data_IF_772529126244
#
_entry.id   IF_772529126244
#
_cell.length_a   1.000
_cell.length_b   1.000
_cell.length_c   1.000
_cell.angle_alpha   90.00
_cell.angle_beta   90.00
_cell.angle_gamma   90.00
#
_symmetry.space_group_name_H-M   'P 1'
#
loop_
_entity.id
_entity.type
_entity.pdbx_description
1 polymer ?
#
# COMPACT_ATOMS: atom_id res chain seq x y z
N UNK A 1 10.47 34.35 -74.17
CA UNK A 1 9.94 35.01 -73.18
C UNK A 1 10.41 33.86 -72.39
N UNK A 2 11.21 33.80 -71.41
CA UNK A 2 11.97 32.42 -70.88
C UNK A 2 10.62 32.42 -69.57
N UNK A 3 10.28 30.81 -69.79
CA UNK A 3 9.32 30.49 -68.39
C UNK A 3 9.90 30.72 -67.26
N UNK A 4 8.92 31.26 -66.62
CA UNK A 4 8.67 31.23 -65.33
C UNK A 4 9.14 30.09 -64.30
N UNK A 5 10.52 30.06 -63.40
CA UNK A 5 10.01 29.28 -62.99
C UNK A 5 9.57 28.68 -61.92
N UNK A 6 8.95 27.16 -61.46
CA UNK A 6 8.13 26.79 -61.03
C UNK A 6 8.11 26.91 -60.02
N UNK A 7 6.51 26.85 -59.06
CA UNK A 7 6.54 27.36 -57.52
C UNK A 7 7.43 26.13 -57.14
N UNK A 8 7.65 24.85 -57.57
CA UNK A 8 8.30 23.88 -56.45
C UNK A 8 9.84 24.28 -56.95
N UNK A 9 10.30 24.90 -58.18
CA UNK A 9 11.91 25.01 -58.33
C UNK A 9 12.51 26.10 -57.01
N UNK A 10 11.38 27.38 -56.72
CA UNK A 10 11.29 28.18 -56.04
C UNK A 10 11.56 27.46 -54.68
N UNK A 11 10.50 26.87 -54.25
CA UNK A 11 10.49 26.33 -53.19
C UNK A 11 12.38 25.60 -52.55
N UNK A 12 12.15 24.90 -53.73
CA UNK A 12 13.57 23.81 -53.53
C UNK A 12 14.74 24.78 -53.06
N UNK A 13 14.77 25.57 -53.84
CA UNK A 13 16.14 26.77 -53.86
C UNK A 13 15.68 27.43 -52.24
N UNK A 14 14.80 27.53 -52.03
CA UNK A 14 14.29 28.70 -50.88
C UNK A 14 14.05 27.90 -49.59
N UNK A 15 13.55 26.50 -49.43
CA UNK A 15 12.97 26.33 -48.31
C UNK A 15 14.02 24.83 -47.98
N UNK A 16 14.50 23.79 -49.37
CA UNK A 16 14.80 22.67 -48.99
C UNK A 16 16.95 23.05 -49.00
N UNK A 17 17.42 23.75 -48.29
CA UNK A 17 18.50 23.85 -48.26
C UNK A 17 19.20 22.81 -47.09
N UNK A 18 19.87 22.19 -47.76
CA UNK A 18 20.73 21.02 -46.98
C UNK A 18 21.76 21.33 -45.55
N UNK A 19 21.38 21.22 -44.59
CA UNK A 19 22.54 21.52 -43.09
C UNK A 19 23.47 21.19 -43.15
N UNK A 20 24.45 21.44 -43.71
CA UNK A 20 25.61 21.74 -44.05
C UNK A 20 26.59 21.64 -42.59
N UNK A 21 25.80 22.48 -41.14
CA UNK A 21 26.73 22.59 -40.25
C UNK A 21 26.10 22.66 -39.35
N UNK A 22 26.59 22.00 -37.92
CA UNK A 22 25.96 21.93 -36.32
C UNK A 22 25.48 23.13 -35.87
N UNK A 23 24.27 23.71 -36.03
CA UNK A 23 24.18 25.09 -34.80
C UNK A 23 24.99 25.05 -33.42
N UNK A 24 25.20 23.98 -32.75
CA UNK A 24 25.68 24.54 -31.81
C UNK A 24 26.71 24.67 -31.50
N UNK A 25 27.48 24.11 -32.25
CA UNK A 25 29.05 24.64 -32.22
C UNK A 25 29.15 25.23 -34.04
N UNK A 26 28.42 25.75 -34.60
CA UNK A 26 28.90 26.17 -35.74
C UNK A 26 29.80 25.58 -36.91
N UNK A 27 29.80 24.10 -36.57
CA UNK A 27 31.47 23.18 -37.43
C UNK A 27 30.40 22.81 -38.56
N UNK A 28 31.26 22.26 -39.67
CA UNK A 28 30.83 21.67 -40.87
C UNK A 28 30.49 20.22 -40.40
N UNK A 29 29.54 19.32 -40.60
CA UNK A 29 29.25 17.95 -40.52
C UNK A 29 30.60 17.17 -41.40
N UNK A 30 30.40 16.33 -40.68
CA UNK A 30 31.74 15.63 -41.22
C UNK A 30 31.49 14.13 -40.71
N UNK A 31 32.65 13.32 -40.87
CA UNK A 31 32.93 12.32 -40.36
C UNK A 31 32.65 11.77 -38.95
N UNK A 32 33.24 12.60 -38.44
CA UNK A 32 34.15 12.85 -36.66
C UNK A 32 33.40 13.89 -36.66
N UNK A 33 32.53 15.09 -37.43
CA UNK A 33 31.04 15.57 -36.20
C UNK A 33 29.76 14.80 -37.34
N UNK A 34 29.74 13.70 -36.99
CA UNK A 34 28.38 12.91 -37.72
C UNK A 34 27.24 13.80 -37.41
N UNK A 35 26.35 14.40 -38.29
CA UNK A 35 25.04 14.64 -37.99
C UNK A 35 24.02 13.83 -37.43
N UNK A 36 23.04 13.98 -36.22
CA UNK A 36 22.12 13.35 -35.77
C UNK A 36 20.58 14.06 -36.20
N UNK A 37 19.15 13.27 -36.27
CA UNK A 37 17.97 14.34 -36.55
C UNK A 37 17.05 13.65 -35.10
N UNK A 38 16.72 14.83 -34.41
CA UNK A 38 15.85 14.43 -33.40
C UNK A 38 14.77 14.25 -33.59
N UNK A 39 13.34 14.28 -32.72
CA UNK A 39 12.09 13.61 -33.57
C UNK A 39 11.46 14.65 -34.20
N UNK A 40 11.86 15.72 -33.49
CA UNK A 40 11.27 17.34 -33.91
C UNK A 40 12.05 17.39 -35.75
N UNK A 41 12.55 16.70 -35.60
CA UNK A 41 13.66 17.28 -37.07
C UNK A 41 15.15 18.14 -37.35
N UNK A 42 15.06 18.34 -36.24
CA UNK A 42 16.51 19.73 -36.17
C UNK A 42 17.40 18.48 -36.29
N UNK A 43 18.21 18.78 -36.82
CA UNK A 43 19.80 18.19 -37.07
C UNK A 43 20.44 19.38 -36.02
N UNK A 44 21.86 18.32 -35.55
CA UNK A 44 22.77 18.60 -34.97
C UNK A 44 23.89 17.43 -34.80
N UNK A 45 25.38 17.98 -34.60
CA UNK A 45 26.36 17.75 -34.31
C UNK A 45 26.24 16.27 -33.20
N UNK A 46 26.47 15.13 -33.39
CA UNK A 46 26.42 13.79 -32.43
C UNK A 46 26.62 14.37 -30.77
N UNK A 47 28.20 14.72 -30.99
CA UNK A 47 28.67 15.02 -29.60
C UNK A 47 28.45 16.32 -29.19
N UNK A 48 27.63 17.42 -29.89
CA UNK A 48 27.27 18.24 -29.41
C UNK A 48 25.86 18.50 -29.15
N UNK A 49 24.70 17.58 -29.47
CA UNK A 49 23.77 17.41 -28.93
C UNK A 49 24.07 16.06 -27.68
N UNK A 50 24.66 14.93 -27.48
CA UNK A 50 24.91 14.89 -26.41
C UNK A 50 25.67 15.66 -25.20
N UNK A 51 26.64 15.97 -25.23
CA UNK A 51 26.58 17.18 -24.36
C UNK A 51 25.97 18.21 -24.13
N UNK A 52 24.80 19.05 -24.96
CA UNK A 52 23.92 19.43 -24.73
C UNK A 52 23.03 18.71 -23.52
N UNK A 53 22.57 17.71 -24.02
CA UNK A 53 21.90 16.64 -23.25
C UNK A 53 22.75 16.26 -21.76
N UNK A 54 24.22 15.71 -21.10
CA UNK A 54 24.88 15.89 -20.11
C UNK A 54 24.79 17.11 -19.15
N UNK A 55 25.19 18.01 -20.14
CA UNK A 55 25.84 19.47 -19.56
C UNK A 55 25.21 20.43 -19.74
N UNK A 56 24.17 20.55 -20.44
CA UNK A 56 23.68 22.18 -20.65
C UNK A 56 23.23 22.17 -19.49
N UNK A 57 23.03 24.16 -19.28
CA UNK A 57 22.87 24.60 -18.27
C UNK A 57 21.53 24.33 -17.92
N UNK A 58 20.94 23.84 -16.86
CA UNK A 58 19.58 23.76 -16.68
C UNK A 58 18.73 21.91 -16.70
N UNK A 59 19.65 21.53 -17.45
CA UNK A 59 19.23 19.72 -17.45
C UNK A 59 18.08 19.56 -18.35
N UNK A 60 18.73 20.07 -19.91
CA UNK A 60 17.59 20.25 -20.94
C UNK A 60 17.38 19.24 -21.63
N UNK A 61 16.06 18.15 -21.03
CA UNK A 61 15.63 17.37 -21.80
C UNK A 61 14.87 18.27 -23.09
N UNK A 62 14.91 18.95 -23.30
CA UNK A 62 14.26 19.67 -24.80
C UNK A 62 15.41 19.82 -26.20
N UNK A 63 14.63 20.32 -27.20
CA UNK A 63 15.75 20.40 -28.35
C UNK A 63 15.84 22.13 -28.31
N UNK A 64 17.81 22.12 -28.52
CA UNK A 64 17.96 23.23 -28.46
C UNK A 64 17.22 24.62 -29.54
N UNK A 65 16.47 23.99 -30.64
CA UNK A 65 15.98 24.87 -31.47
C UNK A 65 14.45 25.53 -30.82
N UNK A 66 13.46 24.11 -30.80
CA UNK A 66 12.31 24.62 -31.02
C UNK A 66 11.75 24.37 -29.66
N UNK A 67 12.50 23.92 -28.84
CA UNK A 67 12.28 23.12 -27.42
C UNK A 67 10.87 21.88 -27.35
N UNK A 68 11.12 21.21 -28.30
CA UNK A 68 10.01 20.12 -27.88
C UNK A 68 11.08 18.66 -27.53
N UNK A 69 10.29 18.51 -26.72
CA UNK A 69 10.86 17.48 -25.75
C UNK A 69 11.65 16.17 -26.15
N UNK A 70 12.56 15.73 -26.35
CA UNK A 70 13.67 15.09 -26.76
C UNK A 70 13.60 13.94 -26.38
N UNK A 71 13.35 13.84 -24.39
CA UNK A 71 12.96 12.35 -24.13
C UNK A 71 12.09 13.08 -22.19
N UNK A 72 10.87 12.14 -21.89
CA UNK A 72 10.92 12.46 -20.77
C UNK A 72 11.82 12.10 -19.42
N UNK A 73 12.86 12.91 -18.77
CA UNK A 73 13.46 12.20 -17.58
C UNK A 73 12.44 11.72 -17.58
N UNK A 74 13.02 10.19 -16.85
CA UNK A 74 12.60 9.29 -15.95
C UNK A 74 12.69 10.32 -14.96
N UNK A 75 11.97 10.97 -13.80
CA UNK A 75 12.24 11.70 -12.70
C UNK A 75 12.52 10.43 -12.37
N UNK A 76 14.00 10.50 -11.43
CA UNK A 76 13.78 9.99 -10.07
C UNK A 76 12.72 10.77 -9.25
N UNK A 77 11.76 10.40 -8.80
CA UNK A 77 10.26 11.09 -8.97
C UNK A 77 10.86 11.89 -7.60
N UNK A 78 10.16 13.08 -7.54
CA UNK A 78 11.18 14.62 -6.75
C UNK A 78 11.12 13.67 -5.18
N UNK A 79 12.33 13.90 -5.07
CA UNK A 79 12.30 13.11 -3.60
C UNK A 79 11.92 13.26 -2.49
N UNK A 80 10.38 13.25 -2.38
CA UNK A 80 9.43 13.63 -1.29
C UNK A 80 9.21 12.44 -0.70
N UNK A 81 7.89 12.61 0.78
CA UNK A 81 7.37 11.20 0.93
C UNK A 81 6.20 10.72 0.39
N UNK A 82 5.93 11.67 -0.81
CA UNK A 82 4.79 10.72 -1.70
C UNK A 82 5.45 9.75 -2.31
N UNK A 83 6.96 10.68 -3.28
CA UNK A 83 7.13 9.41 -4.22
C UNK A 83 8.35 8.02 -3.50
N UNK A 84 8.72 8.05 -2.41
CA UNK A 84 9.42 7.33 -1.74
C UNK A 84 8.08 6.34 -1.46
N UNK A 85 6.88 6.93 -0.33
CA UNK A 85 5.93 5.63 -0.67
C UNK A 85 5.40 5.20 -1.62
N UNK A 86 5.06 5.98 -2.67
CA UNK A 86 4.95 5.08 -4.19
C UNK A 86 5.48 4.07 -4.42
N UNK A 87 7.12 4.44 -4.47
CA UNK A 87 8.26 3.16 -4.28
C UNK A 87 8.13 2.24 -4.09
N UNK A 88 7.97 2.41 -2.58
CA UNK A 88 7.97 1.29 -1.82
C UNK A 88 6.59 0.35 -1.85
N UNK A 89 5.44 1.29 -2.19
CA UNK A 89 4.36 0.36 -2.62
C UNK A 89 4.47 -0.21 -3.55
N UNK A 90 5.06 0.00 -4.87
CA UNK A 90 5.80 -0.84 -6.19
C UNK A 90 6.67 -1.80 -5.44
N UNK A 91 7.72 -1.82 -4.66
CA UNK A 91 8.51 -2.66 -4.49
C UNK A 91 8.19 -4.09 -4.50
N UNK A 92 9.10 -5.02 -5.89
CA UNK A 92 9.25 -6.25 -5.54
C UNK A 92 8.54 -7.11 -4.18
N UNK A 93 7.50 -8.45 -4.46
CA UNK A 93 6.84 -8.93 -2.91
C UNK A 93 7.89 -8.90 -1.90
N UNK A 94 9.10 -9.97 -2.76
CA UNK A 94 10.86 -10.31 -1.86
C UNK A 94 10.95 -9.49 -0.91
N UNK A 95 11.43 -8.05 -1.57
CA UNK A 95 11.55 -6.94 -1.17
C UNK A 95 11.32 -6.38 0.26
N UNK A 96 9.80 -6.32 0.39
CA UNK A 96 8.92 -6.12 1.47
C UNK A 96 8.89 -7.28 2.16
N UNK A 97 8.86 -8.31 1.40
CA UNK A 97 9.14 -9.69 2.72
C UNK A 97 9.95 -9.40 3.97
N UNK A 98 11.46 -9.81 3.09
CA UNK A 98 12.62 -8.84 3.72
C UNK A 98 12.43 -7.68 4.59
N UNK A 99 11.94 -6.94 4.15
CA UNK A 99 11.60 -6.07 5.28
C UNK A 99 10.85 -6.13 6.74
N UNK A 100 9.84 -7.09 5.98
CA UNK A 100 8.83 -6.93 7.38
C UNK A 100 9.60 -8.51 8.46
N UNK A 101 10.07 -9.20 7.36
CA UNK A 101 11.29 -10.42 7.84
C UNK A 101 12.49 -9.21 9.18
N UNK A 102 12.86 -8.12 8.79
CA UNK A 102 13.67 -7.34 9.20
C UNK A 102 12.58 -6.48 10.52
N UNK A 103 11.33 -6.08 10.50
CA UNK A 103 10.58 -5.59 11.27
C UNK A 103 10.31 -6.61 12.08
N UNK A 104 9.93 -7.31 12.12
CA UNK A 104 9.11 -8.31 13.27
C UNK A 104 9.64 -8.54 14.38
N UNK A 105 11.43 -8.83 14.54
CA UNK A 105 12.02 -9.23 15.54
C UNK A 105 12.58 -8.02 16.20
N UNK A 106 12.68 -6.89 15.67
CA UNK A 106 12.71 -5.61 16.40
C UNK A 106 11.66 -5.18 16.85
N UNK A 107 10.37 -5.56 16.19
CA UNK A 107 9.00 -4.94 17.36
C UNK A 107 8.73 -5.91 18.70
N UNK A 108 9.27 -7.02 18.36
CA UNK A 108 9.62 -8.33 19.54
C UNK A 108 9.87 -7.94 20.21
N UNK A 109 11.27 -7.78 20.44
CA UNK A 109 12.27 -6.97 21.24
C UNK A 109 11.80 -5.55 21.92
N UNK A 110 10.89 -5.01 21.41
CA UNK A 110 10.30 -4.27 22.08
C UNK A 110 9.50 -4.04 23.92
N UNK A 111 8.59 -5.86 23.30
CA UNK A 111 8.51 -5.92 24.64
C UNK A 111 9.30 -6.87 25.77
N UNK A 112 10.33 -7.02 25.78
CA UNK A 112 11.21 -7.31 26.73
C UNK A 112 11.59 -6.06 27.48
N UNK A 113 11.45 -4.66 27.02
CA UNK A 113 11.82 -3.42 27.81
C UNK A 113 10.26 -3.03 28.03
N UNK A 114 9.06 -2.87 27.93
CA UNK A 114 7.85 -2.83 27.69
C UNK A 114 6.82 -3.91 27.74
N UNK A 115 6.35 -4.86 28.83
CA UNK A 115 5.28 -5.57 28.02
C UNK A 115 3.66 -5.44 28.08
N UNK A 116 3.46 -4.22 27.96
CA UNK A 116 2.00 -3.43 27.77
C UNK A 116 2.01 -3.39 27.05
N UNK A 117 2.92 -3.64 25.82
CA UNK A 117 2.73 -2.84 24.41
C UNK A 117 2.71 -1.64 23.81
N UNK A 118 2.63 -0.75 24.71
CA UNK A 118 2.22 0.84 24.19
C UNK A 118 3.43 2.08 24.31
N UNK A 119 3.96 1.10 22.99
CA UNK A 119 5.30 1.62 22.04
C UNK A 119 5.02 2.81 22.12
N UNK A 120 6.06 4.07 22.29
CA UNK A 120 5.80 5.67 21.48
C UNK A 120 6.35 5.39 20.04
N UNK A 121 5.88 6.69 19.50
CA UNK A 121 6.27 6.79 18.11
C UNK A 121 8.15 6.52 18.49
N UNK A 122 8.63 6.88 18.78
CA UNK A 122 10.27 7.23 19.53
C UNK A 122 10.51 5.69 19.48
N UNK A 123 10.21 4.87 20.34
CA UNK A 123 10.65 3.44 20.39
C UNK A 123 10.09 2.76 18.94
N UNK A 124 9.28 2.95 18.15
CA UNK A 124 9.47 2.29 16.90
C UNK A 124 10.13 2.86 16.23
N UNK A 125 10.51 4.01 16.40
CA UNK A 125 11.39 4.35 14.63
C UNK A 125 12.50 4.07 15.33
N UNK A 126 13.09 4.01 16.72
CA UNK A 126 14.74 4.32 17.00
C UNK A 126 14.82 2.54 16.94
N UNK A 127 13.61 1.84 17.64
CA UNK A 127 14.81 0.20 17.36
C UNK A 127 13.88 -0.62 16.87
N UNK A 128 12.93 -0.32 15.81
CA UNK A 128 12.05 -1.17 14.91
C UNK A 128 12.54 -0.15 13.42
N UNK A 129 11.62 0.52 12.89
CA UNK A 129 11.93 1.11 11.93
C UNK A 129 12.99 1.28 11.16
N UNK A 130 13.82 2.44 11.81
CA UNK A 130 14.71 2.86 11.20
C UNK A 130 15.77 1.56 11.17
N UNK A 131 15.91 0.48 12.02
CA UNK A 131 17.73 -0.75 12.29
C UNK A 131 17.19 -1.13 10.73
N UNK A 132 15.30 -1.62 10.74
CA UNK A 132 14.65 -2.56 9.62
C UNK A 132 14.73 -1.61 8.46
N UNK A 133 14.64 -0.66 8.06
CA UNK A 133 15.25 0.01 6.99
C UNK A 133 16.55 -0.12 6.68
N UNK A 134 17.31 0.06 7.58
CA UNK A 134 19.25 0.45 6.97
C UNK A 134 19.60 -0.97 6.97
N UNK A 135 19.34 -2.22 7.43
CA UNK A 135 19.44 -2.97 6.98
C UNK A 135 19.30 -3.63 5.66
N UNK A 136 18.62 -3.00 5.06
CA UNK A 136 17.46 -3.42 3.12
C UNK A 136 18.79 -2.77 2.41
N UNK A 137 19.69 -1.62 2.98
CA UNK A 137 21.07 -0.99 2.37
C UNK A 137 21.93 -1.83 1.75
N UNK A 138 22.01 -3.30 2.62
CA UNK A 138 23.23 -4.24 2.01
C UNK A 138 22.67 -4.84 0.82
N UNK A 139 21.31 -5.14 0.34
CA UNK A 139 21.00 -5.92 -0.77
C UNK A 139 20.65 -4.73 -2.04
N UNK A 140 20.61 -3.69 -1.82
CA UNK A 140 20.38 -2.35 -3.03
C UNK A 140 20.52 -1.05 -2.00
N UNK A 141 22.08 -0.81 -2.71
CA UNK A 141 22.55 0.77 -1.79
C UNK A 141 21.44 2.01 -2.55
N UNK A 142 20.94 1.66 -3.47
CA UNK A 142 20.11 2.84 -4.26
C UNK A 142 18.89 2.77 -4.54
N UNK A 143 17.94 2.07 -3.76
CA UNK A 143 16.85 1.78 -4.02
C UNK A 143 16.06 2.59 -2.68
N UNK A 144 14.83 2.49 -2.74
CA UNK A 144 12.91 3.33 -2.28
C UNK A 144 13.37 2.66 -0.37
N UNK A 145 13.95 1.56 -0.23
CA UNK A 145 13.83 1.63 1.14
C UNK A 145 15.14 2.36 1.89
N UNK A 146 16.39 2.60 0.51
CA UNK A 146 17.86 3.13 1.29
C UNK A 146 17.18 4.59 1.00
N UNK A 147 16.44 4.87 -0.05
CA UNK A 147 15.87 6.79 0.22
C UNK A 147 14.71 6.85 1.45
N UNK A 148 13.87 5.85 1.69
CA UNK A 148 13.07 5.67 3.38
C UNK A 148 14.03 6.19 4.13
N UNK A 149 15.06 5.33 4.84
CA UNK A 149 15.71 5.36 5.58
C UNK A 149 16.14 6.92 5.81
N UNK A 150 16.92 7.55 4.58
CA UNK A 150 17.50 8.49 4.09
C UNK A 150 16.94 9.70 4.64
N UNK A 151 15.58 9.53 4.10
CA UNK A 151 14.39 10.70 4.19
C UNK A 151 13.77 10.49 5.58
N UNK A 152 13.76 9.41 6.25
CA UNK A 152 12.71 9.45 7.65
C UNK A 152 14.24 9.58 8.43
N UNK A 153 15.20 9.46 8.58
CA UNK A 153 16.13 8.94 9.77
C UNK A 153 16.54 10.93 10.14
N UNK A 154 16.73 11.43 8.58
CA UNK A 154 17.34 12.96 8.27
C UNK A 154 16.34 13.67 9.04
N UNK A 155 15.20 13.88 8.33
CA UNK A 155 13.92 14.52 9.03
C UNK A 155 13.91 14.45 10.93
N UNK A 156 13.74 13.09 11.34
CA UNK A 156 13.09 13.19 12.35
C UNK A 156 14.60 13.29 13.66
N UNK A 157 15.34 13.74 13.16
CA UNK A 157 16.45 13.89 13.52
C UNK A 157 16.54 15.78 13.74
N UNK A 158 16.37 15.74 12.38
CA UNK A 158 15.95 17.75 12.46
C UNK A 158 15.47 18.09 13.80
N UNK A 159 13.83 17.39 13.24
CA UNK A 159 12.98 17.79 14.58
C UNK A 159 13.31 17.38 15.82
N UNK A 160 14.28 17.09 16.43
CA UNK A 160 15.21 16.74 18.01
C UNK A 160 14.16 14.94 18.08
N UNK A 161 13.78 14.29 17.41
CA UNK A 161 13.28 12.87 17.82
C UNK A 161 11.98 13.35 18.34
N UNK A 162 11.16 13.76 17.46
CA UNK A 162 9.68 13.73 18.37
C UNK A 162 9.14 12.54 18.84
N UNK A 163 7.91 12.26 19.31
CA UNK A 163 7.18 11.32 19.92
C UNK A 163 5.74 11.45 19.26
N UNK A 164 5.84 12.15 17.80
CA UNK A 164 5.06 12.13 16.06
C UNK A 164 5.40 11.67 15.43
N UNK A 165 4.82 10.76 14.10
CA UNK A 165 5.12 10.48 12.74
C UNK A 165 4.67 11.77 12.05
N UNK A 166 5.80 12.04 10.83
CA UNK A 166 5.35 13.39 10.03
C UNK A 166 6.10 12.73 8.66
N UNK A 167 5.33 12.88 7.62
CA UNK A 167 5.47 12.84 6.27
C UNK A 167 5.86 11.13 6.41
N UNK A 168 6.93 10.64 5.99
CA UNK A 168 7.20 9.33 5.17
C UNK A 168 7.15 8.37 6.28
N UNK A 169 7.42 8.76 7.65
CA UNK A 169 7.47 8.44 8.89
C UNK A 169 6.10 7.39 9.16
N UNK A 170 4.72 8.01 8.76
CA UNK A 170 3.59 8.09 9.31
C UNK A 170 2.73 6.51 8.96
N UNK A 171 3.01 6.25 7.82
CA UNK A 171 2.55 4.86 6.99
C UNK A 171 3.60 3.94 7.87
N UNK A 172 5.49 3.97 8.20
CA UNK A 172 5.72 3.20 8.65
C UNK A 172 5.74 3.14 9.58
N UNK A 173 5.67 4.08 11.00
CA UNK A 173 5.15 3.90 12.20
C UNK A 173 3.73 2.84 12.37
N UNK A 174 2.73 3.24 12.02
CA UNK A 174 1.62 2.49 11.69
C UNK A 174 1.72 1.27 11.56
N UNK A 175 2.54 0.48 10.19
CA UNK A 175 2.98 -0.84 10.52
C UNK A 175 3.62 -1.51 11.47
N UNK A 176 4.23 -0.92 12.27
CA UNK A 176 4.98 -1.61 13.38
C UNK A 176 4.13 -1.90 14.44
N UNK A 177 3.46 -0.24 14.36
CA UNK A 177 2.01 -1.16 15.63
C UNK A 177 0.71 -1.91 15.56
N UNK A 178 0.61 -2.13 14.15
CA UNK A 178 0.01 -3.13 13.32
C UNK A 178 0.46 -4.45 13.89
N UNK A 179 1.84 -4.59 13.63
CA UNK A 179 2.84 -5.54 13.67
C UNK A 179 2.70 -6.26 15.73
N UNK A 180 2.86 -4.98 16.21
CA UNK A 180 3.08 -4.86 17.91
C UNK A 180 1.70 -5.83 18.38
N UNK A 181 0.36 -4.71 17.92
CA UNK A 181 -0.72 -5.19 18.74
C UNK A 181 -1.51 -6.11 18.10
N UNK A 182 -0.94 -7.13 17.05
CA UNK A 182 -1.05 -8.25 17.18
C UNK A 182 -0.34 -9.53 17.03
N UNK A 183 1.39 -9.44 17.02
CA UNK A 183 1.66 -10.07 17.92
C UNK A 183 1.20 -11.05 19.02
N UNK A 184 0.38 -10.90 19.65
CA UNK A 184 0.01 -11.91 20.77
C UNK A 184 -0.84 -13.19 19.87
N UNK A 185 -1.77 -12.25 18.76
CA UNK A 185 -2.30 -13.25 18.12
C UNK A 185 -2.19 -14.25 17.57
N UNK A 186 -0.98 -13.57 16.31
CA UNK A 186 -0.28 -14.62 15.47
C UNK A 186 0.97 -15.53 16.16
N UNK A 187 1.12 -16.60 15.47
CA UNK A 187 2.30 -17.62 15.95
C UNK A 187 3.50 -17.00 15.36
N UNK A 188 4.54 -17.65 15.95
CA UNK A 188 6.16 -16.81 15.35
C UNK A 188 6.01 -17.45 14.22
N UNK A 189 5.61 -18.58 13.32
CA UNK A 189 6.29 -19.23 12.30
C UNK A 189 5.06 -18.61 10.95
N UNK A 190 4.01 -17.54 11.39
CA UNK A 190 3.58 -17.15 10.20
C UNK A 190 3.60 -15.73 10.21
N UNK A 191 4.41 -14.97 10.87
CA UNK A 191 4.57 -13.76 10.99
C UNK A 191 6.22 -13.47 9.75
N UNK A 192 6.62 -14.47 9.47
CA UNK A 192 7.61 -14.98 8.65
C UNK A 192 7.50 -15.29 7.53
N UNK A 193 6.51 -15.55 6.72
CA UNK A 193 5.78 -16.25 5.29
C UNK A 193 5.34 -15.00 4.58
N UNK A 194 6.07 -15.30 3.63
CA UNK A 194 5.88 -14.10 2.31
C UNK A 194 4.31 -13.56 2.24
N UNK A 195 4.02 -14.65 2.22
CA UNK A 195 1.74 -14.18 2.02
C UNK A 195 1.76 -13.07 2.97
N UNK A 196 1.81 -13.39 4.47
CA UNK A 196 1.33 -12.86 5.38
C UNK A 196 2.14 -11.28 5.54
N UNK A 197 3.32 -11.66 5.28
CA UNK A 197 3.96 -9.96 5.06
C UNK A 197 3.62 -9.29 3.99
N UNK A 198 3.21 -9.72 2.53
CA UNK A 198 2.44 -8.71 1.81
C UNK A 198 1.02 -8.19 1.74
N UNK A 199 0.30 -9.21 3.17
CA UNK A 199 -1.15 -8.89 3.75
C UNK A 199 -1.11 -7.78 4.71
N UNK A 200 0.00 -7.80 5.29
CA UNK A 200 0.29 -6.96 6.38
C UNK A 200 0.38 -5.42 5.45
N UNK A 201 1.56 -5.57 4.83
CA UNK A 201 1.75 -4.45 3.78
C UNK A 201 0.67 -3.94 2.99
N UNK A 202 0.12 -4.34 2.70
CA UNK A 202 -1.47 -4.28 1.73
C UNK A 202 -2.34 -3.64 2.84
N UNK A 203 -2.49 -4.59 4.00
CA UNK A 203 -3.33 -3.90 4.84
C UNK A 203 -2.78 -2.51 5.48
N UNK A 204 -1.71 -2.17 5.50
CA UNK A 204 -1.32 -0.75 5.86
C UNK A 204 -1.43 0.08 4.61
N UNK A 205 -0.96 0.13 3.61
CA UNK A 205 -0.80 0.31 2.47
C UNK A 205 -2.54 0.84 1.98
N UNK A 206 -2.98 0.47 1.78
CA UNK A 206 -4.64 0.88 1.66
C UNK A 206 -5.12 1.73 2.60
N UNK A 207 -4.59 1.97 3.80
CA UNK A 207 -5.57 3.19 4.91
C UNK A 207 -4.70 4.69 4.55
N UNK A 208 -3.32 4.56 3.74
CA UNK A 208 -2.91 5.96 3.34
C UNK A 208 -1.68 6.58 4.16
N UNK A 209 -1.44 7.66 3.87
CA UNK A 209 -0.24 8.30 4.87
C UNK A 209 -0.52 9.39 5.59
N UNK A 210 -1.82 9.11 6.01
CA UNK A 210 -2.80 10.73 6.70
C UNK A 210 -2.42 10.51 8.55
N UNK A 211 -2.71 9.74 9.13
CA UNK A 211 -2.36 9.18 10.31
C UNK A 211 -1.38 7.95 10.95
N UNK A 212 -0.75 7.71 11.53
CA UNK A 212 -0.02 6.51 12.36
C UNK A 212 -0.87 5.99 13.18
N UNK A 213 -2.17 6.48 13.45
CA UNK A 213 -3.04 5.54 14.35
C UNK A 213 -3.73 4.67 13.49
N UNK A 214 -4.28 3.24 13.85
CA UNK A 214 -4.89 2.56 13.31
C UNK A 214 -6.58 2.55 13.77
N UNK A 215 -7.55 2.81 12.84
CA UNK A 215 -9.03 3.00 12.92
C UNK A 215 -10.29 2.07 12.50
N UNK A 216 -11.29 2.12 13.57
CA UNK A 216 -12.17 0.91 13.47
C UNK A 216 -13.28 1.66 11.37
N UNK A 217 -12.90 2.68 11.46
CA UNK A 217 -13.80 3.59 10.65
C UNK A 217 -13.23 2.67 8.96
N UNK A 218 -12.19 2.47 8.43
CA UNK A 218 -11.53 2.00 7.23
C UNK A 218 -12.18 0.43 7.37
N UNK A 219 -12.39 -0.25 8.41
CA UNK A 219 -12.76 -2.14 8.64
C UNK A 219 -14.00 -1.86 8.31
N UNK A 220 -14.83 -0.74 9.40
CA UNK A 220 -16.42 -0.59 8.68
C UNK A 220 -16.62 -0.40 7.80
N UNK A 221 -16.09 0.42 6.85
CA UNK A 221 -16.38 0.77 5.22
C UNK A 221 -15.71 -0.71 4.57
N UNK A 222 -14.95 -1.32 4.86
CA UNK A 222 -14.58 -2.95 4.11
C UNK A 222 -15.87 -3.62 4.58
N UNK A 223 -16.41 -3.97 5.50
CA UNK A 223 -16.91 -5.03 5.98
C UNK A 223 -18.75 -4.56 5.13
N UNK A 224 -19.12 -3.43 4.64
CA UNK A 224 -20.23 -3.14 3.59
C UNK A 224 -19.73 -3.98 2.19
N UNK A 225 -18.62 -3.98 2.01
CA UNK A 225 -18.19 -4.86 0.90
C UNK A 225 -18.43 -4.36 -0.56
N UNK A 226 -19.23 -3.19 -0.28
CA UNK A 226 -19.30 -1.73 -1.76
C UNK A 226 -18.05 -1.14 -2.08
N UNK A 227 -16.96 -0.70 -1.34
CA UNK A 227 -15.57 -0.45 -1.64
C UNK A 227 -14.57 -1.53 -1.41
N UNK A 228 -14.00 -1.83 -2.36
CA UNK A 228 -12.36 -2.51 -2.32
C UNK A 228 -11.39 -1.90 -1.70
N UNK A 229 -11.43 -0.58 -1.70
CA UNK A 229 -10.31 0.42 -1.20
C UNK A 229 -9.39 -0.31 -0.09
N UNK A 230 -10.54 -1.01 0.87
CA UNK A 230 -10.02 -0.96 2.44
C UNK A 230 -10.05 -2.78 2.40
N UNK A 231 -10.40 -3.56 1.84
CA UNK A 231 -10.70 -4.91 1.42
C UNK A 231 -9.11 -5.46 2.09
N UNK A 232 -7.66 -5.52 1.62
CA UNK A 232 -6.83 -5.33 2.50
C UNK A 232 -6.67 -5.39 3.74
N UNK A 233 -7.13 -5.22 4.31
CA UNK A 233 -7.59 -4.39 5.63
C UNK A 233 -8.27 -4.77 6.10
N UNK A 234 -9.38 -5.66 5.98
CA UNK A 234 -10.99 -6.36 6.29
C UNK A 234 -10.03 -7.89 6.31
N UNK A 235 -9.49 -8.41 4.83
CA UNK A 235 -8.71 -9.53 5.29
C UNK A 235 -7.70 -10.15 6.13
N UNK A 236 -7.05 -9.00 5.93
CA UNK A 236 -6.18 -9.41 7.63
C UNK A 236 -6.96 -9.21 8.87
N UNK A 237 -7.99 -8.65 9.19
CA UNK A 237 -8.62 -8.38 10.35
C UNK A 237 -9.64 -9.66 10.58
N UNK A 238 -9.69 -10.56 9.01
CA UNK A 238 -10.21 -11.85 9.31
C UNK A 238 -9.48 -12.91 9.56
N UNK A 239 -8.38 -12.93 8.67
CA UNK A 239 -7.20 -13.71 9.46
C UNK A 239 -6.64 -13.81 10.83
N UNK A 240 -6.76 -12.51 11.50
CA UNK A 240 -6.44 -12.67 13.29
C UNK A 240 -7.45 -12.95 13.23
N UNK A 241 -8.83 -13.07 12.96
CA UNK A 241 -9.87 -13.70 13.71
C UNK A 241 -9.62 -15.01 13.98
N UNK A 242 -9.48 -15.90 12.56
CA UNK A 242 -9.30 -16.91 12.47
C UNK A 242 -7.91 -17.61 12.71
N UNK A 243 -6.86 -16.61 13.04
CA UNK A 243 -6.13 -17.34 13.69
C UNK A 243 -5.87 -17.50 15.68
N UNK A 244 -6.67 -16.03 15.75
CA UNK A 244 -7.27 -16.08 17.18
C UNK A 244 -8.10 -17.44 17.77
N UNK A 245 -9.04 -17.91 16.97
CA UNK A 245 -10.27 -19.02 17.11
C UNK A 245 -9.25 -20.29 17.11
N UNK A 246 -8.32 -20.68 16.41
CA UNK A 246 -7.69 -21.96 16.41
C UNK A 246 -6.61 -21.92 17.63
N UNK A 247 -5.84 -20.70 18.56
CA UNK A 247 -5.22 -20.37 19.18
C UNK A 247 -5.63 -20.18 20.81
N UNK A 248 -7.46 -20.04 20.43
CA UNK A 248 -7.02 -19.43 21.79
C UNK A 248 -7.85 -20.98 22.77
N UNK A 249 -7.63 -21.08 23.82
CA UNK A 249 -7.84 -22.01 25.02
C UNK A 249 -9.64 -22.18 24.69
N UNK A 250 -9.79 -23.63 24.48
CA UNK A 250 -11.04 -24.29 24.19
C UNK A 250 -12.05 -24.35 25.90
N UNK A 251 -13.09 -23.67 25.17
CA UNK A 251 -14.54 -23.72 26.52
C UNK A 251 -15.44 -24.92 26.14
N UNK A 252 -15.65 -25.47 27.37
CA UNK A 252 -16.31 -26.08 27.38
C UNK A 252 -18.26 -26.21 27.09
N UNK A 253 -18.43 -24.97 27.26
CA UNK A 253 -19.93 -24.04 26.49
C UNK A 253 -19.69 -23.21 25.13
N UNK A 254 -18.79 -23.41 24.81
CA UNK A 254 -18.73 -22.41 23.53
C UNK A 254 -18.50 -20.79 24.29
N UNK A 255 -18.40 -19.60 23.28
CA UNK A 255 -17.94 -18.30 23.89
C UNK A 255 -19.26 -17.56 23.60
N UNK A 256 -19.92 -16.70 24.51
CA UNK A 256 -20.84 -16.12 24.47
C UNK A 256 -21.16 -15.07 23.30
N UNK A 257 -22.22 -14.75 22.91
CA UNK A 257 -21.72 -12.95 22.16
C UNK A 257 -20.80 -12.32 23.11
N UNK A 258 -21.32 -11.84 23.86
CA UNK A 258 -20.06 -10.69 24.61
C UNK A 258 -18.78 -11.42 24.75
N UNK A 259 -18.60 -12.38 25.09
CA UNK A 259 -16.94 -12.52 24.68
C UNK A 259 -16.21 -12.43 23.51
N UNK A 260 -17.31 -13.14 22.39
CA UNK A 260 -16.88 -12.97 20.88
C UNK A 260 -16.58 -11.50 20.80
N UNK A 261 -16.75 -10.49 20.94
CA UNK A 261 -17.27 -8.74 20.76
C UNK A 261 -15.90 -8.69 21.49
N UNK A 262 -15.68 -8.94 23.10
CA UNK A 262 -14.05 -8.49 23.72
C UNK A 262 -13.12 -9.46 23.19
N UNK A 263 -12.74 -10.77 22.88
CA UNK A 263 -12.01 -10.65 22.19
C UNK A 263 -11.63 -10.49 20.93
N UNK A 264 -12.62 -10.09 20.04
CA UNK A 264 -12.19 -9.57 18.53
C UNK A 264 -11.95 -8.10 18.64
N UNK A 265 -12.70 -7.12 19.54
CA UNK A 265 -12.70 -6.26 19.24
C UNK A 265 -11.44 -5.49 20.42
N UNK A 266 -11.72 -6.28 21.53
CA UNK A 266 -10.96 -5.47 22.68
C UNK A 266 -9.36 -6.16 22.46
N UNK A 267 -9.40 -7.19 22.17
CA UNK A 267 -7.73 -7.95 22.31
C UNK A 267 -7.32 -7.39 20.00
N UNK A 268 -7.75 -7.49 19.79
CA UNK A 268 -7.33 -7.31 18.12
C UNK A 268 -7.14 -5.60 17.74
N UNK A 269 -8.32 -5.05 18.44
CA UNK A 269 -8.00 -3.52 17.73
C UNK A 269 -8.95 -2.68 19.29
N UNK A 270 -8.42 -2.75 20.42
CA UNK A 270 -8.65 -2.35 21.49
C UNK A 270 -7.97 -1.08 21.61
N UNK A 271 -6.88 -0.97 21.50
CA UNK A 271 -5.73 0.57 21.13
C UNK A 271 -6.55 1.29 19.70
N UNK A 272 -7.30 0.95 18.89
CA UNK A 272 -7.68 1.43 17.72
C UNK A 272 -8.73 2.37 17.87
N UNK A 273 -7.90 3.58 16.70
CA UNK A 273 -9.04 5.12 16.97
C UNK A 273 -10.55 4.77 16.18
N UNK A 274 -11.45 5.70 18.02
CA UNK A 274 -12.83 5.16 17.41
C UNK A 274 -13.22 4.00 18.61
N UNK A 275 -14.37 3.64 18.21
CA UNK A 275 -15.60 2.30 18.49
C UNK A 275 -15.55 1.97 17.51
N UNK A 276 -15.71 0.05 17.56
CA UNK A 276 -16.88 -0.39 16.13
C UNK A 276 -18.56 -0.11 16.67
N UNK A 277 -18.76 0.76 15.48
CA UNK A 277 -20.24 0.27 15.73
C UNK A 277 -21.29 -0.70 15.93
N UNK A 278 -22.56 -1.20 16.01
CA UNK A 278 -23.04 -2.28 17.00
C UNK A 278 -23.19 -3.11 15.31
N UNK A 279 -23.64 -2.38 14.42
CA UNK A 279 -23.84 -3.30 13.02
C UNK A 279 -22.63 -3.73 12.57
N UNK A 280 -21.52 -3.00 13.29
CA UNK A 280 -20.12 -4.17 13.07
C UNK A 280 -19.90 -5.19 13.59
N UNK A 281 -20.30 -4.73 15.04
CA UNK A 281 -19.94 -5.95 15.80
C UNK A 281 -20.63 -7.29 15.95
N UNK A 282 -22.04 -7.00 15.56
CA UNK A 282 -23.44 -8.31 14.82
C UNK A 282 -22.60 -9.05 13.55
N UNK A 283 -21.70 -8.35 12.74
CA UNK A 283 -21.11 -8.78 11.63
C UNK A 283 -20.30 -9.68 11.90
N UNK A 284 -19.13 -9.21 12.88
CA UNK A 284 -18.10 -9.93 13.30
C UNK A 284 -18.67 -11.09 14.59
N UNK A 285 -19.32 -11.40 14.76
CA UNK A 285 -20.09 -12.68 15.62
C UNK A 285 -20.06 -13.24 14.69
N UNK A 286 -21.27 -13.12 13.29
CA UNK A 286 -21.53 -13.96 12.59
C UNK A 286 -20.50 -14.50 11.50
N UNK A 287 -18.91 -14.13 11.57
CA UNK A 287 -18.14 -14.10 10.54
C UNK A 287 -17.42 -14.99 11.82
N UNK A 288 -17.47 -14.62 13.01
CA UNK A 288 -16.39 -15.97 13.87
C UNK A 288 -17.13 -16.91 14.10
N UNK A 289 -18.29 -17.16 14.08
CA UNK A 289 -19.22 -18.70 14.21
C UNK A 289 -18.91 -18.93 13.19
N UNK A 290 -18.91 -18.67 11.89
CA UNK A 290 -18.51 -19.54 10.72
C UNK A 290 -17.93 -19.85 10.73
N UNK A 291 -16.30 -18.64 10.84
CA UNK A 291 -15.06 -19.55 11.23
C UNK A 291 -14.53 -20.50 11.89
N UNK A 292 -15.13 -20.21 13.29
CA UNK A 292 -15.89 -21.35 14.53
C UNK A 292 -16.22 -22.67 13.80
N UNK A 293 -17.01 -22.74 13.24
CA UNK A 293 -17.69 -23.66 12.57
C UNK A 293 -16.66 -24.40 11.26
N UNK A 294 -15.98 -23.86 10.82
CA UNK A 294 -15.97 -24.83 9.39
C UNK A 294 -14.31 -24.66 10.30
N UNK A 295 -13.50 -24.33 10.96
CA UNK A 295 -11.88 -24.33 11.88
C UNK A 295 -11.79 -25.52 13.07
N UNK A 296 -13.20 -25.41 13.27
CA UNK A 296 -12.93 -26.16 14.51
C UNK A 296 -13.97 -27.43 13.84
N UNK A 297 -14.90 -27.54 13.89
CA UNK A 297 -16.14 -28.55 13.66
C UNK A 297 -15.69 -29.25 12.35
N UNK A 298 -15.21 -28.54 11.32
CA UNK A 298 -15.44 -29.22 10.39
C UNK A 298 -13.63 -29.53 9.97
N UNK A 299 -13.27 -29.33 10.84
CA UNK A 299 -11.21 -29.73 10.52
C UNK A 299 -10.93 -28.78 9.64
N UNK A 300 -11.08 -27.62 9.02
CA UNK A 300 -10.36 -27.31 8.19
C UNK A 300 -9.44 -26.18 8.36
N UNK A 301 -8.62 -25.81 7.52
CA UNK A 301 -7.03 -25.09 7.82
C UNK A 301 -7.70 -23.80 8.30
N UNK A 302 -7.13 -23.12 9.32
CA UNK A 302 -7.09 -21.48 9.28
C UNK A 302 -6.82 -20.55 8.26
N UNK A 303 -7.57 -19.15 8.12
CA UNK A 303 -6.95 -18.70 6.97
C UNK A 303 -5.75 -18.14 7.84
N UNK A 304 -4.77 -17.91 6.33
CA UNK A 304 -2.92 -17.82 6.51
C UNK A 304 -2.76 -16.32 5.34
N UNK A 305 -3.83 -15.95 4.86
CA UNK A 305 -3.07 -14.44 4.62
C UNK A 305 -3.54 -14.97 2.25
N UNK A 306 -3.82 -15.94 2.21
CA UNK A 306 -3.58 -17.15 0.82
C UNK A 306 -4.38 -15.62 0.04
N UNK A 307 -3.81 -15.43 -1.27
CA UNK A 307 -4.82 -14.73 -2.24
C UNK A 307 -6.10 -15.45 -2.40
N UNK A 308 -6.03 -16.33 -2.64
CA UNK A 308 -7.47 -17.36 -2.67
C UNK A 308 -8.62 -17.25 -2.02
N UNK A 309 -8.14 -16.48 -0.78
CA UNK A 309 -8.89 -16.42 0.33
C UNK A 309 -9.91 -15.31 0.19
N UNK A 310 -9.52 -14.65 -0.28
CA UNK A 310 -10.26 -12.93 -1.09
C UNK A 310 -11.70 -13.31 -0.71
N UNK A 311 -12.47 -14.77 -2.04
CA UNK A 311 -13.69 -15.43 -1.89
C UNK A 311 -14.22 -15.81 -0.53
N UNK A 312 -13.24 -16.52 -0.02
CA UNK A 312 -14.00 -16.77 1.60
C UNK A 312 -13.96 -15.49 2.71
N UNK A 313 -13.34 -14.61 2.20
CA UNK A 313 -13.74 -13.16 3.10
C UNK A 313 -14.69 -12.71 2.57
N UNK A 314 -14.87 -12.81 1.75
CA UNK A 314 -16.11 -11.54 0.73
C UNK A 314 -17.48 -12.69 1.39
N UNK A 315 -17.44 -13.82 1.16
CA UNK A 315 -18.43 -15.03 1.18
C UNK A 315 -18.98 -14.64 2.89
N UNK A 316 -17.83 -14.63 4.05
CA UNK A 316 -18.31 -14.54 5.63
C UNK A 316 -18.61 -13.21 5.99
N UNK A 317 -18.40 -11.98 5.63
CA UNK A 317 -18.74 -10.58 5.58
C UNK A 317 -20.47 -10.35 4.83
N UNK A 318 -20.34 -11.28 3.51
CA UNK A 318 -21.61 -10.85 3.01
C UNK A 318 -22.71 -11.65 3.75
N UNK A 319 -22.36 -12.78 4.21
CA UNK A 319 -23.57 -13.79 5.19
C UNK A 319 -23.72 -13.31 6.47
N UNK A 320 -22.50 -12.46 7.02
CA UNK A 320 -22.78 -11.81 8.24
C UNK A 320 -23.73 -10.46 8.12
N UNK A 321 -23.82 -9.70 6.61
CA UNK A 321 -23.94 -8.85 6.25
C UNK A 321 -25.92 -9.58 6.18
N UNK A 322 -26.46 -10.12 5.66
CA UNK A 322 -27.79 -10.84 5.47
C UNK A 322 -28.60 -10.72 6.45
N UNK A 323 -28.02 -11.56 7.38
CA UNK A 323 -28.40 -11.80 9.12
C UNK A 323 -28.69 -11.07 9.60
N UNK A 324 -27.85 -10.03 9.29
CA UNK A 324 -28.09 -8.64 10.14
C UNK A 324 -29.81 -8.15 9.89
N UNK A 325 -29.72 -7.60 8.05
CA UNK A 325 -31.07 -7.68 7.72
C UNK A 325 -31.88 -8.20 7.85
N UNK A 326 -31.91 -9.83 7.88
CA UNK A 326 -33.05 -10.41 8.65
C UNK A 326 -33.78 -10.01 10.23
N UNK A 327 -32.42 -9.97 10.56
CA UNK A 327 -32.83 -9.57 11.84
C UNK A 327 -33.52 -8.52 11.93
N UNK A 328 -32.91 -6.82 11.43
CA UNK A 328 -33.98 -6.11 11.25
C UNK A 328 -35.41 -5.83 10.74
N UNK A 329 -35.45 -6.64 10.28
CA UNK A 329 -37.25 -7.09 9.40
C UNK A 329 -38.32 -7.12 11.19
N UNK A 330 -38.96 -6.11 10.82
CA UNK A 330 -40.30 -6.21 11.41
C UNK A 330 -41.11 -7.45 11.67
N UNK A 331 -41.63 -8.23 12.66
CA UNK A 331 -42.28 -9.77 12.43
C UNK A 331 -43.73 -9.31 11.96
N UNK A 332 -43.94 -9.15 10.62
CA UNK A 332 -45.03 -8.93 10.23
C UNK A 332 -45.93 -9.91 10.81
N UNK A 333 -47.02 -10.18 11.18
CA UNK A 333 -47.91 -10.39 11.93
C UNK A 333 -48.41 -11.76 11.03
N UNK A 334 -48.00 -13.01 11.77
CA UNK A 334 -48.59 -13.97 11.31
C UNK A 334 -50.18 -13.78 12.05
N UNK A 335 -50.94 -13.01 11.61
CA UNK A 335 -52.33 -13.25 11.75
C UNK A 335 -52.76 -14.66 11.44
N UNK A 336 -53.35 -14.84 12.65
CA UNK A 336 -54.16 -15.86 13.11
C UNK A 336 -55.51 -16.36 11.98
N UNK A 337 -55.50 -17.10 11.50
CA UNK A 337 -56.57 -17.62 11.55
C UNK A 337 -57.39 -18.43 12.23
N UNK A 338 -58.42 -17.18 12.56
CA UNK A 338 -59.64 -17.14 13.50
C UNK A 338 -60.42 -17.83 13.10
N UNK A 339 -60.39 -19.15 13.86
CA UNK A 339 -61.63 -20.37 13.70
C UNK A 339 -62.65 -19.11 13.57
N UNK A 340 -63.60 -19.71 12.54
CA UNK A 340 -65.14 -19.20 12.40
C UNK A 340 -65.53 -20.79 11.62
N UNK A 341 -66.47 -21.85 12.11
CA UNK A 341 -67.50 -21.81 12.49
C UNK A 341 -69.02 -23.10 12.31
N UNK A 342 -69.03 -24.00 12.89
CA UNK A 342 -70.08 -24.58 12.38
C UNK A 342 -71.11 -24.25 12.51
N UNK A 343 -72.24 -24.50 12.16
CA UNK A 343 -73.62 -24.43 12.38
C UNK A 343 -74.21 -23.25 11.15
N UNK A 344 -75.33 -23.42 10.59
CA UNK A 344 -76.37 -24.64 10.61
C UNK A 344 -76.42 -24.93 9.43
#
# INVERSE_FOLDING_TARGET
MSPSPTTMDNFIRTKLQPSGSCIICSDPFSASHQPVALSCHHIFGHACIKNWLHNGRGATNNCPICRAEIYTPTDGGAFTSASIWTALCAAPPDRLHDFLSSLWPRVAALFADDPTGAFTTRDLLSHAVLPALLSMHNADAAGPFADAHSLVASTWNSLGRPNSASGLAIPLVRLARLMAQTSSILPKWITTVPRTSLLFWRANACLGTSSSEISWAPLAEAAGLSNPRYFSFLHLYTVLLSQHIVHARPTHTGPSHNSIIERCCTKIGGEWVGKPADGFKESVVGVYEELRRHQLEEKRISLRGHEEEKGVVTGLWAMAGWRREEGRKPAVELRKKVSGGWSD
#
